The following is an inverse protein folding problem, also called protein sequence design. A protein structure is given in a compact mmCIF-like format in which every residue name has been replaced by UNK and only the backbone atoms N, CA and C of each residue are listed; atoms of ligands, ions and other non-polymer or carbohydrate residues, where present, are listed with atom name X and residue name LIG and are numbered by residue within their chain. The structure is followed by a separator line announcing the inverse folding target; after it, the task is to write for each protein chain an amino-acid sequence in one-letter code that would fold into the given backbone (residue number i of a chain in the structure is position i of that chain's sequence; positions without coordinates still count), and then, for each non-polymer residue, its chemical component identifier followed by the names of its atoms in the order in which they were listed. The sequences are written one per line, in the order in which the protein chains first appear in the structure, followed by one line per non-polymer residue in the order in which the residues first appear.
data_IF_029228914419
#
_entry.id   IF_029228914419
#
_cell.length_a   1.000
_cell.length_b   1.000
_cell.length_c   1.000
_cell.angle_alpha   90.00
_cell.angle_beta   90.00
_cell.angle_gamma   90.00
#
_symmetry.space_group_name_H-M   'P 1'
#
loop_
_entity.id
_entity.type
_entity.pdbx_description
1 polymer ?
#
# COMPACT_ATOMS: atom_id res chain seq x y z
N UNK A 1 1.17 -11.53 1.60
CA UNK A 1 2.29 -10.77 2.82
C UNK A 1 3.77 -10.90 1.86
N UNK A 2 4.49 -10.15 1.63
CA UNK A 2 5.52 -9.98 1.18
C UNK A 2 6.74 -10.38 2.27
N UNK A 3 7.62 -11.12 2.20
CA UNK A 3 9.19 -11.05 2.80
C UNK A 3 9.03 -9.58 3.92
N UNK A 4 9.37 -8.40 3.63
CA UNK A 4 9.11 -7.43 4.33
C UNK A 4 7.95 -7.32 5.31
N UNK A 5 6.62 -7.53 5.19
CA UNK A 5 5.42 -7.28 5.98
C UNK A 5 6.00 -8.60 6.52
N UNK A 6 6.23 -9.83 6.31
CA UNK A 6 6.28 -10.57 7.23
C UNK A 6 7.33 -10.32 8.51
N UNK A 7 8.36 -10.01 8.38
CA UNK A 7 9.61 -9.01 8.92
C UNK A 7 9.02 -8.73 9.93
N UNK A 8 8.23 -7.44 9.43
CA UNK A 8 7.90 -6.31 10.47
C UNK A 8 6.84 -7.05 10.94
N UNK A 9 5.69 -7.38 10.64
CA UNK A 9 5.05 -8.23 11.36
C UNK A 9 5.04 -9.55 12.54
N UNK A 10 6.45 -9.92 12.66
CA UNK A 10 7.07 -10.55 13.34
C UNK A 10 7.53 -9.90 14.84
N UNK A 11 7.95 -8.58 14.48
CA UNK A 11 8.24 -7.95 15.44
C UNK A 11 7.13 -7.32 16.76
N UNK A 12 5.53 -7.47 16.31
CA UNK A 12 4.77 -6.58 17.09
C UNK A 12 3.79 -7.47 17.06
N UNK A 13 2.49 -7.41 17.95
CA UNK A 13 1.83 -8.03 18.31
C UNK A 13 0.49 -8.14 17.47
N UNK A 14 -0.07 -9.27 17.20
CA UNK A 14 -1.17 -10.02 16.26
C UNK A 14 -2.38 -9.07 16.12
N UNK A 15 -2.54 -8.10 16.83
CA UNK A 15 -3.77 -6.92 17.00
C UNK A 15 -2.50 -5.89 16.22
N UNK A 16 -1.86 -5.64 16.44
CA UNK A 16 -0.77 -4.89 15.58
C UNK A 16 -1.02 -5.08 14.31
N UNK A 17 -0.42 -6.36 14.37
CA UNK A 17 -0.56 -6.38 13.39
C UNK A 17 -1.35 -6.29 11.85
N UNK A 18 -2.99 -6.90 12.55
CA UNK A 18 -4.23 -6.27 12.13
C UNK A 18 -4.65 -4.97 11.77
N UNK A 19 -3.88 -4.17 12.63
CA UNK A 19 -4.81 -2.35 12.26
C UNK A 19 -3.77 -2.21 11.65
N UNK A 20 -1.96 -2.62 11.08
CA UNK A 20 -1.34 -1.47 10.54
C UNK A 20 -1.85 -2.97 8.93
N UNK A 21 -2.36 -3.67 8.76
CA UNK A 21 -3.02 -4.67 7.33
C UNK A 21 -4.29 -3.25 7.27
N UNK A 22 -5.25 -3.60 8.16
CA UNK A 22 -6.18 -2.78 7.64
C UNK A 22 -5.95 -1.29 7.35
N UNK A 23 -5.17 -0.53 7.86
CA UNK A 23 -4.80 0.88 7.29
C UNK A 23 -4.12 1.05 6.17
N UNK A 24 -3.10 0.38 6.13
CA UNK A 24 -2.62 -0.07 4.81
C UNK A 24 -3.17 -0.56 3.50
N UNK A 25 -3.85 -1.24 3.90
CA UNK A 25 -5.26 -1.67 3.06
C UNK A 25 -6.11 -0.75 2.43
N UNK A 26 -5.96 0.55 3.32
CA UNK A 26 -6.70 1.51 2.55
C UNK A 26 -6.22 2.79 1.86
N UNK A 27 -4.67 2.66 2.22
CA UNK A 27 -4.30 3.10 1.13
C UNK A 27 -4.02 2.90 -0.13
N UNK A 28 -4.79 3.40 -1.24
CA UNK A 28 -4.86 2.61 -2.34
C UNK A 28 -4.00 3.64 -3.68
N UNK A 29 -3.70 2.85 -4.34
CA UNK A 29 -3.08 3.61 -5.65
C UNK A 29 -4.03 2.70 -7.29
N UNK A 30 -3.99 4.14 -7.92
CA UNK A 30 -5.05 4.10 -8.92
C UNK A 30 -4.06 4.53 -10.34
N UNK A 31 -4.16 3.43 -11.35
CA UNK A 31 -3.44 4.04 -13.06
C UNK A 31 -4.97 4.73 -13.65
N UNK A 32 -4.58 5.45 -14.24
CA UNK A 32 -5.18 6.01 -15.42
C UNK A 32 -5.62 4.72 -16.60
N UNK A 33 -4.80 3.42 -16.43
CA UNK A 33 -5.24 2.56 -17.14
C UNK A 33 -6.18 1.84 -16.54
N UNK A 34 -6.42 1.90 -15.76
CA UNK A 34 -7.98 1.17 -14.46
C UNK A 34 -7.17 0.25 -13.58
N UNK A 35 -6.32 -0.15 -13.82
CA UNK A 35 -5.06 -0.50 -12.34
C UNK A 35 -5.32 0.06 -11.36
N UNK A 36 -6.23 -0.82 -9.98
CA UNK A 36 -5.70 -0.13 -8.66
C UNK A 36 -5.58 -1.44 -7.96
N UNK A 37 -4.65 -0.89 -6.52
CA UNK A 37 -4.50 -1.86 -5.36
C UNK A 37 -3.80 -0.98 -4.71
N UNK A 38 -3.91 -1.75 -3.24
CA UNK A 38 -3.42 -0.78 -1.84
C UNK A 38 -2.32 -1.11 -1.85
N UNK A 39 -1.27 -0.35 -1.01
CA UNK A 39 0.18 -0.60 -0.79
C UNK A 39 0.37 -2.02 0.09
N UNK A 40 -0.55 -2.37 0.53
CA UNK A 40 -0.25 -3.78 1.01
C UNK A 40 0.04 -4.96 0.38
N UNK A 41 -0.94 -4.89 -1.13
CA UNK A 41 -0.90 -5.51 -1.84
C UNK A 41 0.39 -5.43 -2.52
N UNK A 42 0.79 -4.11 -2.76
CA UNK A 42 1.95 -3.98 -3.50
C UNK A 42 3.50 -4.22 -2.43
N UNK A 43 2.87 -5.27 -0.78
CA UNK A 43 4.08 -5.41 -0.21
C UNK A 43 4.58 -4.69 0.28
N UNK A 44 4.45 -2.99 0.43
CA UNK A 44 4.91 -2.00 1.47
C UNK A 44 3.71 -2.25 2.70
N UNK A 45 4.01 -1.37 3.67
CA UNK A 45 3.00 -1.29 4.97
C UNK A 45 3.05 0.43 5.21
N UNK A 46 1.95 0.85 5.35
CA UNK A 46 1.61 2.13 5.64
C UNK A 46 0.89 2.74 6.71
N UNK A 47 1.08 2.51 8.31
CA UNK A 47 0.60 2.97 9.32
C UNK A 47 1.00 3.85 10.11
N UNK A 48 -0.61 4.52 10.66
CA UNK A 48 -0.51 6.01 11.27
C UNK A 48 -0.04 7.14 10.11
N UNK A 49 -0.27 6.99 9.20
CA UNK A 49 0.43 7.69 8.01
C UNK A 49 -0.44 8.93 7.50
N UNK A 50 -0.03 10.07 7.23
CA UNK A 50 -0.74 11.15 6.94
C UNK A 50 -0.74 11.76 5.66
N UNK A 51 -1.40 12.53 4.97
CA UNK A 51 -0.96 13.11 3.23
C UNK A 51 -1.10 12.17 1.87
N UNK A 52 -0.79 12.91 1.15
CA UNK A 52 -0.84 11.97 -0.10
C UNK A 52 0.52 12.13 -0.15
N UNK A 53 1.04 10.66 -1.12
CA UNK A 53 1.92 10.81 -1.29
C UNK A 53 2.26 10.44 -3.01
N UNK A 54 3.06 10.85 -3.91
CA UNK A 54 3.26 10.34 -5.30
C UNK A 54 4.36 9.04 -5.55
N UNK A 55 4.43 8.89 -5.87
CA UNK A 55 5.66 7.57 -6.23
C UNK A 55 5.62 7.60 -7.23
N UNK A 56 7.08 7.55 -7.98
CA UNK A 56 7.40 6.60 -9.26
C UNK A 56 7.39 5.52 -9.65
N UNK A 57 6.25 4.65 -9.92
CA UNK A 57 6.41 3.18 -9.95
C UNK A 57 5.98 2.30 -11.53
N UNK A 58 6.51 1.52 -11.91
CA UNK A 58 5.56 0.71 -12.89
C UNK A 58 4.66 0.38 -12.82
N UNK A 59 3.69 0.24 -13.52
CA UNK A 59 2.33 -0.49 -13.37
C UNK A 59 2.16 -1.80 -13.97
N UNK A 60 1.47 -2.40 -13.43
CA UNK A 60 1.63 -3.67 -13.08
C UNK A 60 0.50 -3.75 -14.01
N UNK A 61 -0.39 -3.26 -14.43
CA UNK A 61 -1.68 -3.19 -15.45
C UNK A 61 -1.41 -2.91 -16.79
N UNK A 62 -0.71 -1.47 -16.95
CA UNK A 62 -0.41 -1.54 -18.63
C UNK A 62 1.49 -1.34 -18.90
N UNK A 63 1.93 -1.75 -17.51
CA UNK A 63 3.46 -1.93 -17.65
C UNK A 63 4.40 -0.48 -17.89
N UNK A 64 3.61 0.73 -17.75
CA UNK A 64 3.99 2.23 -18.12
C UNK A 64 4.98 2.21 -16.48
N UNK A 65 6.11 3.68 -16.71
CA UNK A 65 5.88 3.81 -15.41
C UNK A 65 5.57 5.11 -15.78
N UNK A 66 4.67 5.64 -14.47
CA UNK A 66 3.67 6.89 -14.14
C UNK A 66 4.03 7.37 -12.54
N UNK A 67 3.88 8.61 -12.57
CA UNK A 67 3.69 9.08 -11.33
C UNK A 67 2.25 9.07 -10.47
N UNK A 68 2.41 7.69 -9.59
CA UNK A 68 1.25 7.24 -8.59
C UNK A 68 1.08 8.43 -7.61
N UNK A 69 -0.70 8.96 -7.41
CA UNK A 69 -0.71 9.22 -5.84
C UNK A 69 -1.65 8.24 -5.10
N UNK A 70 -1.02 8.15 -4.09
CA UNK A 70 -1.70 6.87 -3.20
C UNK A 70 -2.53 7.92 -1.91
N UNK A 71 -3.65 7.51 -2.15
CA UNK A 71 -4.85 8.56 -1.57
C UNK A 71 -5.36 6.90 -0.56
N UNK A 72 -5.51 7.65 0.85
CA UNK A 72 -5.95 7.18 1.63
C UNK A 72 -7.95 7.23 1.23
N UNK A 73 -8.02 6.06 1.53
CA UNK A 73 -9.61 5.48 0.76
C UNK A 73 -10.32 5.03 2.51
N UNK A 74 -10.77 6.59 2.99
CA UNK A 74 -11.54 5.96 4.58
C UNK A 74 -12.93 4.61 3.83
N UNK A 75 -13.14 3.91 4.42
CA UNK A 75 -14.05 2.77 4.34
C UNK A 75 -15.57 3.52 4.93
#
# INVERSE_FOLDING_TARGET
MTGFQKLVTRFVSKSFAQAMEAESRAWRFTCTCGWSSSIWDLGGIRYKGKGNKKTLMKCPGCGERKWFQMVKIEP
#
